data_IF_200273118364
#
_entry.id   IF_200273118364
#
_cell.length_a   1.000
_cell.length_b   1.000
_cell.length_c   1.000
_cell.angle_alpha   90.00
_cell.angle_beta   90.00
_cell.angle_gamma   90.00
#
_symmetry.space_group_name_H-M   'P 1'
#
loop_
_entity.id
_entity.type
_entity.pdbx_description
1 polymer ?
#
# COMPACT_ATOMS: atom_id res chain seq x y z
N UNK A 1 -16.36 -1.90 22.45
CA UNK A 1 -15.00 -2.23 22.97
C UNK A 1 -15.31 -1.49 24.20
N UNK A 2 -14.50 -2.17 25.08
CA UNK A 2 -14.44 -1.34 26.76
C UNK A 2 -12.99 -1.09 26.74
N UNK A 3 -13.36 0.22 28.21
CA UNK A 3 -11.51 1.43 28.01
C UNK A 3 -10.06 0.24 28.12
N UNK A 4 -10.22 -0.96 28.75
CA UNK A 4 -9.15 -2.12 29.15
C UNK A 4 -8.79 -2.37 27.26
N UNK A 5 -9.96 -2.66 26.64
CA UNK A 5 -9.59 -3.02 25.20
C UNK A 5 -9.12 -2.39 24.39
N UNK A 6 -9.52 -1.09 24.17
CA UNK A 6 -8.61 0.19 23.43
C UNK A 6 -7.46 0.60 24.44
N UNK A 7 -7.17 0.43 25.36
CA UNK A 7 -5.73 0.44 25.73
C UNK A 7 -4.89 -0.71 25.22
N UNK A 8 -5.39 -1.87 25.08
CA UNK A 8 -4.61 -2.86 24.73
C UNK A 8 -4.29 -2.79 23.33
N UNK A 9 -5.75 -2.75 22.56
CA UNK A 9 -5.25 -1.95 21.31
C UNK A 9 -4.01 -1.07 20.96
N UNK A 10 -4.26 0.04 21.47
CA UNK A 10 -3.38 1.15 21.21
C UNK A 10 -2.33 0.61 21.84
N UNK A 11 -1.65 0.14 22.78
CA UNK A 11 -0.39 -0.79 23.12
C UNK A 11 0.37 -1.58 22.03
N UNK A 12 -0.69 -2.18 21.36
CA UNK A 12 -0.48 -3.66 20.42
C UNK A 12 0.11 -2.75 19.21
N UNK A 13 -0.89 -1.81 18.64
CA UNK A 13 -0.52 -0.82 17.48
C UNK A 13 0.73 -0.27 17.68
N UNK A 14 1.17 0.35 18.80
CA UNK A 14 2.34 1.02 19.39
C UNK A 14 3.62 0.13 18.88
N UNK A 15 3.27 -0.94 19.74
CA UNK A 15 4.64 -2.02 19.50
C UNK A 15 4.67 -2.14 18.19
N UNK A 16 3.60 -2.73 17.29
CA UNK A 16 4.14 -2.80 15.94
C UNK A 16 4.59 -1.67 14.77
N UNK A 17 4.10 -0.56 15.41
CA UNK A 17 4.53 0.54 14.53
C UNK A 17 6.51 0.75 15.06
N UNK A 18 6.32 0.35 16.10
CA UNK A 18 7.76 0.46 16.40
C UNK A 18 8.69 -0.47 15.96
N UNK A 19 8.06 -1.75 15.91
CA UNK A 19 8.61 -3.27 15.67
C UNK A 19 9.09 -2.85 13.97
N UNK A 20 8.31 -2.20 13.32
CA UNK A 20 8.25 -1.92 11.59
C UNK A 20 9.24 -0.96 11.23
N UNK A 21 9.12 0.43 12.19
CA UNK A 21 10.10 1.36 12.21
C UNK A 21 11.54 0.62 11.74
N UNK A 22 12.07 -0.31 13.21
CA UNK A 22 13.25 -0.87 13.67
C UNK A 22 13.37 -1.59 12.53
N UNK A 23 12.65 -2.47 11.84
CA UNK A 23 13.17 -3.43 10.42
C UNK A 23 13.48 -2.45 9.46
N UNK A 24 12.60 -1.31 8.95
CA UNK A 24 13.33 -0.37 7.72
C UNK A 24 14.15 0.03 8.49
N UNK A 25 14.23 0.50 9.79
CA UNK A 25 16.03 0.99 10.20
C UNK A 25 17.32 -0.36 9.72
N UNK A 26 17.04 -1.38 10.28
CA UNK A 26 17.83 -2.27 10.07
C UNK A 26 17.94 -2.64 8.25
N UNK A 27 17.42 -2.59 7.46
CA UNK A 27 17.78 -1.95 6.21
C UNK A 27 18.59 -1.42 5.61
N UNK A 28 18.19 0.06 6.26
CA UNK A 28 18.85 0.82 5.86
C UNK A 28 20.46 1.39 6.49
N UNK A 29 20.56 0.57 7.53
CA UNK A 29 21.78 0.48 8.58
C UNK A 29 22.13 -0.64 7.63
N UNK A 30 22.30 -1.82 7.22
CA UNK A 30 22.86 -2.51 6.70
C UNK A 30 22.79 -2.59 4.99
N UNK A 31 23.49 -1.59 4.20
CA UNK A 31 22.68 -1.66 2.71
C UNK A 31 24.09 -2.57 2.01
N UNK A 32 24.99 -2.90 2.56
CA UNK A 32 25.48 -3.95 1.60
C UNK A 32 24.87 -5.28 1.64
N UNK A 33 24.15 -5.22 2.48
CA UNK A 33 22.95 -6.99 2.19
C UNK A 33 22.80 -7.12 0.74
N UNK A 34 22.50 -8.26 0.46
CA UNK A 34 21.59 -8.38 -0.75
C UNK A 34 20.55 -8.45 -0.31
N UNK A 35 20.22 -7.39 -0.37
CA UNK A 35 18.35 -7.37 -0.32
C UNK A 35 17.91 -7.05 -1.43
N UNK A 36 16.75 -8.14 -1.83
CA UNK A 36 15.94 -8.51 -2.95
C UNK A 36 14.34 -7.07 -2.92
N UNK A 37 14.79 -6.17 -3.96
CA UNK A 37 13.90 -4.73 -3.78
C UNK A 37 12.78 -5.45 -4.14
N UNK A 38 12.69 -6.64 -4.88
CA UNK A 38 11.38 -6.84 -5.80
C UNK A 38 10.55 -7.28 -4.33
N UNK A 39 10.99 -8.40 -3.33
CA UNK A 39 10.31 -8.94 -2.16
C UNK A 39 9.94 -7.59 -1.46
N UNK A 40 10.39 -6.85 -1.46
CA UNK A 40 10.69 -5.92 -0.42
C UNK A 40 9.21 -4.83 -0.99
N UNK A 41 9.13 -4.80 -2.24
CA UNK A 41 7.82 -4.21 -2.79
C UNK A 41 6.54 -4.68 -2.57
N UNK A 42 6.82 -6.27 -1.94
CA UNK A 42 5.53 -6.80 -1.64
C UNK A 42 5.28 -6.83 -0.54
N UNK A 43 5.92 -6.33 0.69
CA UNK A 43 6.00 -6.48 2.38
C UNK A 43 4.52 -5.71 2.50
N UNK A 44 3.70 -6.06 3.11
CA UNK A 44 2.55 -5.43 3.33
C UNK A 44 2.84 -4.54 4.01
N UNK A 45 3.76 -4.31 4.63
CA UNK A 45 3.60 -2.77 5.97
C UNK A 45 5.06 -1.73 4.90
N UNK A 46 4.75 -1.51 3.84
CA UNK A 46 5.97 -0.70 3.30
C UNK A 46 4.77 0.20 2.68
N UNK A 47 5.55 1.43 2.92
CA UNK A 47 4.91 2.94 2.48
C UNK A 47 5.47 3.55 1.63
N UNK A 48 5.07 4.78 0.86
CA UNK A 48 5.54 5.43 0.15
C UNK A 48 6.25 6.19 0.98
N UNK A 49 6.54 6.96 2.36
CA UNK A 49 7.56 7.30 2.90
C UNK A 49 8.37 6.96 2.61
N UNK A 50 8.70 5.29 2.86
CA UNK A 50 9.48 4.87 2.72
C UNK A 50 10.29 4.43 1.29
N UNK A 51 9.50 4.33 0.17
CA UNK A 51 10.00 4.29 -1.00
C UNK A 51 10.33 5.34 -1.08
N UNK A 52 9.74 6.67 -1.32
CA UNK A 52 10.33 8.11 -1.55
C UNK A 52 11.47 8.32 -0.57
N UNK A 53 11.76 7.98 0.33
CA UNK A 53 13.19 8.06 0.99
C UNK A 53 14.46 7.59 0.72
N UNK A 54 14.22 6.42 -0.68
CA UNK A 54 14.99 5.49 -0.87
C UNK A 54 15.32 5.43 -2.73
N UNK A 55 15.00 6.57 -3.58
CA UNK A 55 14.21 6.61 -4.75
C UNK A 55 15.00 6.00 -5.68
N UNK A 56 16.04 5.42 -5.73
CA UNK A 56 17.26 4.86 -6.44
C UNK A 56 17.68 3.32 -5.76
N UNK A 57 16.64 2.59 -5.17
CA UNK A 57 16.72 1.71 -5.09
C UNK A 57 15.58 0.71 -6.44
N UNK A 58 15.71 -0.55 -6.30
CA UNK A 58 15.21 -1.48 -7.60
C UNK A 58 13.96 -1.58 -7.17
N UNK A 59 12.80 -0.63 -7.12
CA UNK A 59 11.48 -1.02 -6.60
C UNK A 59 10.86 -1.67 -8.13
N UNK A 60 10.35 -2.74 -7.66
CA UNK A 60 9.22 -3.15 -8.25
C UNK A 60 7.46 -2.31 -8.46
N UNK A 61 7.21 -1.47 -9.21
CA UNK A 61 6.32 -0.32 -9.36
C UNK A 61 4.65 -1.45 -9.61
N UNK A 62 4.69 -2.69 -10.42
CA UNK A 62 4.11 -3.45 -10.50
C UNK A 62 3.58 -4.42 -9.19
N UNK A 63 4.48 -4.90 -8.46
CA UNK A 63 3.93 -5.06 -6.99
C UNK A 63 3.68 -3.64 -5.73
N UNK A 64 4.54 -2.95 -6.20
CA UNK A 64 3.90 -1.62 -5.00
C UNK A 64 2.08 -1.05 -5.67
N UNK A 65 1.81 -1.35 -6.61
CA UNK A 65 0.46 -0.74 -7.57
C UNK A 65 -0.22 -1.81 -6.93
N UNK A 66 -0.25 -2.96 -6.84
CA UNK A 66 -0.95 -4.19 -6.02
C UNK A 66 -0.95 -4.50 -4.51
N UNK A 67 0.14 -4.02 -3.66
CA UNK A 67 0.47 -3.45 -2.07
C UNK A 67 -0.82 -3.45 -1.40
N UNK A 68 -1.30 -3.78 -0.38
CA UNK A 68 -2.84 -3.30 -0.19
C UNK A 68 -2.72 -2.23 0.87
N UNK A 69 -0.90 -2.05 1.36
CA UNK A 69 -0.64 -0.52 1.87
C UNK A 69 -0.64 0.22 1.50
N UNK A 70 -0.50 0.59 -0.15
CA UNK A 70 -0.70 1.84 -0.72
C UNK A 70 -2.14 2.07 -1.30
N UNK A 71 -2.70 3.45 -0.76
CA UNK A 71 -3.85 3.96 -1.05
C UNK A 71 -4.14 4.20 -2.43
N UNK A 72 -5.07 5.15 -2.93
CA UNK A 72 -5.51 5.74 -3.81
C UNK A 72 -4.66 7.31 -3.22
N UNK A 73 -5.02 8.09 -2.02
CA UNK A 73 -4.15 8.87 -1.91
C UNK A 73 -2.63 8.95 -1.96
N UNK A 74 -2.09 7.71 -1.51
CA UNK A 74 -0.41 7.58 -2.16
C UNK A 74 -0.62 8.16 -3.38
N UNK A 75 -1.05 7.17 -4.47
CA UNK A 75 -0.93 7.33 -6.21
C UNK A 75 -0.85 9.08 -6.51
N UNK A 76 -2.47 9.45 -5.57
CA UNK A 76 -2.82 10.62 -5.77
C UNK A 76 -1.62 11.96 -5.72
N UNK A 77 -0.72 11.69 -4.40
CA UNK A 77 0.13 12.67 -4.31
C UNK A 77 1.87 11.90 -4.60
N UNK A 78 1.63 11.22 -5.37
CA UNK A 78 2.41 10.71 -6.48
C UNK A 78 2.58 10.38 -7.58
N UNK A 79 2.40 11.51 -8.59
CA UNK A 79 1.25 10.72 -9.82
C UNK A 79 2.37 10.87 -11.02
N UNK A 80 3.67 10.89 -10.67
CA UNK A 80 4.89 10.64 -11.54
C UNK A 80 5.58 9.47 -11.69
N UNK A 81 4.97 8.39 -10.87
CA UNK A 81 5.50 7.35 -10.44
C UNK A 81 5.15 6.52 -11.38
N UNK A 82 5.50 5.56 -12.11
CA UNK A 82 5.25 4.53 -13.21
C UNK A 82 4.20 3.48 -12.61
N UNK A 83 2.72 4.16 -11.97
CA UNK A 83 1.81 2.79 -11.54
C UNK A 83 1.18 2.36 -12.94
N UNK A 84 0.95 0.91 -12.45
CA UNK A 84 0.37 0.26 -13.34
C UNK A 84 -1.41 0.02 -12.62
N UNK A 85 -1.81 0.43 -13.71
CA UNK A 85 -3.59 1.10 -13.57
C UNK A 85 -4.23 -0.52 -13.80
N UNK A 86 -3.58 -1.49 -14.69
CA UNK A 86 -4.49 -2.89 -14.39
C UNK A 86 -4.21 -3.50 -12.32
N UNK A 87 -3.07 -3.07 -12.10
CA UNK A 87 -2.79 -3.49 -10.38
C UNK A 87 -3.68 -3.07 -9.65
N UNK A 88 -4.04 -1.86 -9.97
CA UNK A 88 -4.42 -0.56 -8.92
C UNK A 88 -5.71 -1.17 -8.75
N UNK A 89 -6.32 -1.14 -10.35
CA UNK A 89 -8.30 -1.44 -10.38
C UNK A 89 -8.39 -2.97 -9.75
N UNK A 90 -7.38 -3.78 -9.30
CA UNK A 90 -7.26 -4.92 -8.57
C UNK A 90 -6.42 -5.12 -6.92
N UNK A 91 -6.65 -3.43 -6.54
CA UNK A 91 -5.86 -2.96 -5.13
C UNK A 91 -6.99 -3.67 -4.64
N UNK A 92 -6.84 -3.91 -3.09
CA UNK A 92 -7.96 -4.33 -2.55
C UNK A 92 -8.01 -3.16 -1.36
N UNK A 93 -7.20 -2.22 -1.71
CA UNK A 93 -7.23 -0.89 -1.33
C UNK A 93 -8.28 -0.02 -1.71
N UNK A 94 -8.52 0.18 -2.83
CA UNK A 94 -9.16 0.75 -3.28
C UNK A 94 -10.99 0.42 -3.01
N UNK A 95 -11.42 1.97 -3.19
CA UNK A 95 -13.21 1.73 -3.34
C UNK A 95 -13.97 2.30 -4.07
N UNK A 96 -14.56 1.81 -3.68
CA UNK A 96 -15.66 2.79 -5.07
C UNK A 96 -15.78 4.21 -5.13
N UNK A 97 -15.38 4.47 -3.67
CA UNK A 97 -15.51 6.59 -3.37
C UNK A 97 -13.95 6.58 -4.25
N UNK A 98 -12.85 5.82 -4.33
CA UNK A 98 -11.43 6.28 -4.67
C UNK A 98 -12.05 6.52 -6.60
N UNK A 99 -12.65 5.40 -7.25
CA UNK A 99 -13.31 5.22 -8.26
C UNK A 99 -13.80 6.41 -9.05
N UNK A 100 -14.80 6.77 -8.28
CA UNK A 100 -15.99 7.80 -8.72
C UNK A 100 -15.29 9.42 -8.17
N UNK A 101 -14.20 9.13 -7.13
CA UNK A 101 -13.63 10.38 -6.90
C UNK A 101 -12.31 10.71 -8.23
N UNK A 102 -12.05 9.90 -9.11
CA UNK A 102 -11.24 9.80 -9.98
C UNK A 102 -11.23 8.95 -11.31
N UNK A 103 -12.34 9.41 -11.99
CA UNK A 103 -13.09 9.26 -12.94
C UNK A 103 -12.21 9.34 -14.70
N UNK A 104 -10.96 9.87 -14.25
CA UNK A 104 -10.26 10.23 -15.58
C UNK A 104 -9.05 9.36 -15.44
N UNK A 105 -9.05 8.55 -14.37
CA UNK A 105 -7.96 7.45 -14.48
C UNK A 105 -8.10 6.44 -15.49
N UNK A 106 -7.65 5.72 -16.07
CA UNK A 106 -7.06 4.36 -16.82
C UNK A 106 -7.16 3.44 -15.89
N UNK A 107 -8.80 3.28 -15.27
CA UNK A 107 -9.23 2.17 -14.80
C UNK A 107 -9.22 0.73 -15.69
N UNK A 108 -9.03 -0.44 -15.22
CA UNK A 108 -9.21 -1.29 -16.01
C UNK A 108 -10.72 -1.67 -15.62
N UNK A 109 -11.43 -1.50 -16.37
CA UNK A 109 -12.82 -2.12 -15.78
C UNK A 109 -13.42 -3.54 -15.52
N UNK A 110 -12.96 -4.34 -16.64
CA UNK A 110 -13.18 -5.55 -16.51
C UNK A 110 -12.68 -6.50 -14.74
N UNK A 111 -11.12 -5.84 -14.13
CA UNK A 111 -10.87 -6.47 -12.87
C UNK A 111 -12.17 -5.55 -12.13
N UNK A 112 -12.30 -4.59 -12.37
CA UNK A 112 -12.92 -3.51 -11.52
C UNK A 112 -14.50 -4.16 -11.58
N UNK A 113 -14.85 -5.02 -12.43
CA UNK A 113 -16.29 -5.43 -12.58
C UNK A 113 -16.05 -6.80 -11.65
N UNK A 114 -15.13 -7.59 -11.28
CA UNK A 114 -14.51 -8.53 -11.03
C UNK A 114 -14.31 -8.38 -9.51
N UNK A 115 -13.74 -7.46 -9.07
CA UNK A 115 -13.60 -7.12 -7.59
C UNK A 115 -14.51 -7.27 -6.48
N UNK A 116 -14.63 -8.14 -5.91
CA UNK A 116 -15.66 -8.40 -4.71
C UNK A 116 -16.13 -7.39 -3.65
N UNK A 117 -14.28 -6.42 -3.52
CA UNK A 117 -15.00 -5.54 -2.41
C UNK A 117 -15.58 -4.34 -2.90
N UNK A 118 -15.40 -4.04 -4.11
CA UNK A 118 -16.57 -3.21 -5.31
C UNK A 118 -18.05 -3.62 -5.07
N UNK A 119 -18.06 -4.29 -5.36
CA UNK A 119 -19.69 -5.70 -5.21
C UNK A 119 -20.37 -5.24 -4.24
N UNK A 120 -19.16 -5.47 -3.04
CA UNK A 120 -20.05 -5.42 -1.57
C UNK A 120 -20.39 -4.11 -1.23
N UNK A 121 -19.25 -3.30 -1.78
CA UNK A 121 -19.87 -1.78 -1.41
C UNK A 121 -21.11 -1.16 -2.20
N UNK A 122 -21.38 -1.46 -3.32
CA UNK A 122 -22.72 -1.65 -4.13
C UNK A 122 -23.89 -1.42 -3.36
N UNK A 123 -24.05 -3.33 -2.81
CA UNK A 123 -24.91 -3.69 -2.16
C UNK A 123 -25.30 -3.02 -0.55
N UNK A 124 -23.98 -2.52 -0.33
CA UNK A 124 -23.95 -2.05 1.54
C UNK A 124 -24.48 -0.71 1.09
#
# INVERSE_FOLDING_TARGET
MSSTQKRTKKVRDSIHREWYSLWWQFILDNPDNPWEWTGISLNPNLTMDFINGQPDKSWNWFYISSNPNITMKDINDNPDKPWYWDWISRNPSITMKDINDNPDKPWHWDWISKNPNLIMELIN
#
